data_IF_380554768934
#
_entry.id   IF_380554768934
#
_cell.length_a   1.000
_cell.length_b   1.000
_cell.length_c   1.000
_cell.angle_alpha   90.00
_cell.angle_beta   90.00
_cell.angle_gamma   90.00
#
_symmetry.space_group_name_H-M   'P 1'
#
loop_
_entity.id
_entity.type
_entity.pdbx_description
1 polymer ?
#
# COMPACT_ATOMS: atom_id res chain seq x y z
N UNK A 1 17.48 -8.28 -7.73
CA UNK A 1 15.97 -7.80 -8.58
C UNK A 1 15.34 -9.32 -8.47
N UNK A 2 14.06 -9.29 -7.64
CA UNK A 2 12.93 -10.13 -7.89
C UNK A 2 12.29 -9.93 -8.27
N UNK A 3 10.98 -10.55 -8.94
CA UNK A 3 9.63 -10.09 -9.81
C UNK A 3 8.47 -10.76 -9.20
N UNK A 4 7.61 -10.86 -8.77
CA UNK A 4 6.11 -11.08 -8.14
C UNK A 4 5.18 -10.48 -9.25
N UNK A 5 4.32 -11.46 -9.62
CA UNK A 5 2.97 -10.20 -10.69
C UNK A 5 1.85 -11.55 -9.85
N UNK A 6 0.65 -10.81 -9.60
CA UNK A 6 -0.52 -11.39 -9.59
C UNK A 6 -1.57 -10.58 -10.27
N UNK A 7 -2.97 -11.03 -10.60
CA UNK A 7 -3.96 -10.66 -11.42
C UNK A 7 -4.34 -8.87 -10.77
N UNK A 8 -3.99 -7.92 -11.46
CA UNK A 8 -3.97 -6.44 -11.04
C UNK A 8 -2.94 -6.29 -10.12
N UNK A 9 -1.73 -6.87 -9.65
CA UNK A 9 -0.93 -6.59 -9.08
C UNK A 9 0.83 -7.53 -9.38
N UNK A 10 1.44 -6.12 -9.26
CA UNK A 10 3.47 -6.62 -10.11
C UNK A 10 4.32 -5.71 -9.24
N UNK A 11 4.75 -6.92 -8.14
CA UNK A 11 5.42 -6.15 -7.20
C UNK A 11 7.20 -6.27 -7.34
N UNK A 12 7.78 -5.34 -7.35
CA UNK A 12 9.43 -5.96 -7.90
C UNK A 12 10.15 -5.04 -6.91
N UNK A 13 10.97 -6.58 -5.93
CA UNK A 13 11.77 -6.21 -4.88
C UNK A 13 13.28 -5.70 -6.01
N UNK A 14 13.69 -4.59 -5.45
CA UNK A 14 15.32 -4.26 -5.80
C UNK A 14 15.97 -4.78 -4.45
N UNK A 15 17.21 -5.96 -4.37
CA UNK A 15 17.73 -6.18 -3.09
C UNK A 15 19.72 -5.38 -3.59
N UNK A 16 19.87 -4.13 -2.70
CA UNK A 16 20.96 -3.54 -2.57
C UNK A 16 22.22 -4.25 -1.90
N UNK A 17 23.56 -3.79 -2.56
CA UNK A 17 24.64 -3.97 -2.15
C UNK A 17 24.92 -3.64 -0.36
N UNK A 18 25.50 -4.40 0.90
CA UNK A 18 25.48 -3.81 1.78
C UNK A 18 26.47 -2.36 2.23
N UNK A 19 25.72 -1.45 3.01
CA UNK A 19 26.62 -0.10 2.77
C UNK A 19 26.20 0.73 1.97
N UNK A 20 25.21 0.54 0.66
CA UNK A 20 24.39 1.63 -0.36
C UNK A 20 23.69 2.16 0.19
N UNK A 21 23.83 3.72 -0.27
CA UNK A 21 23.17 4.56 0.38
C UNK A 21 21.78 4.51 0.00
N UNK A 22 20.74 3.93 0.70
CA UNK A 22 19.26 3.29 0.22
C UNK A 22 18.31 5.22 -0.40
N UNK A 23 18.55 6.29 0.53
CA UNK A 23 18.45 7.18 -0.56
C UNK A 23 18.87 7.54 -2.12
N UNK A 24 20.08 7.36 -2.06
CA UNK A 24 20.77 7.83 -3.52
C UNK A 24 19.94 6.55 -4.07
N UNK A 25 19.67 5.18 -3.49
CA UNK A 25 19.29 4.48 -4.31
C UNK A 25 17.90 4.35 -4.67
N UNK A 26 16.95 4.89 -3.69
CA UNK A 26 15.81 5.31 -4.01
C UNK A 26 15.42 6.19 -5.22
N UNK A 27 15.88 7.90 -5.22
CA UNK A 27 16.34 8.28 -6.35
C UNK A 27 16.61 7.63 -7.56
N UNK A 28 17.40 7.15 -7.49
CA UNK A 28 17.95 6.22 -9.03
C UNK A 28 16.73 5.58 -9.62
N UNK A 29 15.86 4.15 -8.38
CA UNK A 29 14.63 3.39 -8.62
C UNK A 29 13.77 4.23 -9.63
N UNK A 30 13.66 5.38 -8.64
CA UNK A 30 12.35 6.92 -8.61
C UNK A 30 12.41 7.04 -10.70
N UNK A 31 13.75 7.32 -10.56
CA UNK A 31 14.17 8.32 -12.00
C UNK A 31 13.77 7.11 -12.90
N UNK A 32 14.34 5.82 -13.27
CA UNK A 32 14.22 4.71 -13.82
C UNK A 32 13.00 4.09 -14.23
N UNK A 33 12.11 4.24 -12.88
CA UNK A 33 10.80 3.96 -13.06
C UNK A 33 9.90 4.86 -13.93
N UNK A 34 10.64 6.80 -13.82
CA UNK A 34 9.82 7.59 -14.56
C UNK A 34 9.91 7.57 -16.04
N UNK A 35 11.16 7.24 -16.18
CA UNK A 35 11.66 7.10 -17.29
C UNK A 35 10.44 6.03 -18.14
N UNK A 36 10.27 4.86 -17.60
CA UNK A 36 9.53 3.54 -17.96
C UNK A 36 8.09 4.00 -18.05
N UNK A 37 7.92 4.80 -17.26
CA UNK A 37 6.16 4.80 -16.75
C UNK A 37 5.24 5.03 -18.34
N UNK A 38 6.12 5.84 -19.61
CA UNK A 38 5.39 6.18 -20.44
C UNK A 38 4.72 4.86 -21.10
N UNK A 39 5.52 3.56 -20.68
CA UNK A 39 5.07 2.24 -21.21
C UNK A 39 4.23 1.37 -20.70
N UNK A 40 4.03 1.74 -19.84
CA UNK A 40 2.73 0.97 -18.40
C UNK A 40 1.77 1.62 -19.24
N UNK A 41 0.63 0.39 -19.22
CA UNK A 41 -0.35 0.60 -19.94
C UNK A 41 -1.55 1.71 -19.34
N UNK A 42 -2.55 2.55 -20.63
CA UNK A 42 -3.09 3.56 -19.94
C UNK A 42 -4.24 2.83 -18.45
N UNK A 43 -4.70 2.05 -17.93
CA UNK A 43 -5.85 1.71 -16.90
C UNK A 43 -4.57 1.40 -15.82
N UNK A 44 -3.25 1.15 -16.16
CA UNK A 44 -2.67 1.28 -14.45
C UNK A 44 -2.48 2.37 -13.80
N UNK A 45 -2.49 2.04 -12.38
CA UNK A 45 -2.30 2.80 -11.48
C UNK A 45 -0.95 3.47 -11.72
N UNK A 46 -0.51 4.67 -10.80
CA UNK A 46 0.71 5.17 -10.84
C UNK A 46 1.36 3.88 -9.75
N UNK A 47 2.93 3.89 -10.36
CA UNK A 47 3.53 2.60 -9.10
C UNK A 47 3.72 3.51 -8.23
N UNK A 48 3.44 2.79 -6.86
CA UNK A 48 4.47 3.21 -5.75
C UNK A 48 5.58 2.64 -5.30
N UNK A 49 6.67 3.64 -4.85
CA UNK A 49 8.08 3.01 -4.71
C UNK A 49 8.26 3.18 -2.94
N UNK A 50 8.53 2.12 -2.70
CA UNK A 50 8.43 1.95 -1.00
C UNK A 50 10.09 1.69 -0.72
N UNK A 51 10.63 2.13 0.38
CA UNK A 51 12.06 1.80 0.99
C UNK A 51 11.64 1.05 2.37
N UNK A 52 12.26 0.04 2.19
CA UNK A 52 12.04 -0.88 3.28
C UNK A 52 13.60 -1.83 2.78
N UNK A 53 13.94 -2.76 4.30
CA UNK A 53 14.66 -3.97 4.45
C UNK A 53 13.96 -5.29 4.12
N UNK A 54 13.06 -5.34 2.98
CA UNK A 54 11.97 -6.12 2.81
C UNK A 54 11.56 -7.21 3.69
N UNK A 55 12.19 -6.63 5.28
CA UNK A 55 10.93 -7.63 6.04
C UNK A 55 10.19 -6.68 7.22
N UNK A 56 9.28 -7.29 6.86
CA UNK A 56 7.99 -6.04 7.40
C UNK A 56 7.49 -7.41 8.70
N UNK A 57 8.21 -6.95 9.87
CA UNK A 57 7.17 -7.50 11.26
C UNK A 57 6.55 -6.76 11.53
N UNK A 58 5.17 -6.85 11.87
CA UNK A 58 4.13 -6.33 12.40
C UNK A 58 4.53 -5.94 13.93
N UNK A 59 4.73 -4.71 14.75
CA UNK A 59 5.19 -5.00 16.19
C UNK A 59 4.00 -4.88 16.75
N UNK A 60 2.99 -4.70 16.37
CA UNK A 60 1.65 -4.97 17.30
C UNK A 60 0.45 -5.01 16.38
N UNK A 61 -0.48 -5.79 16.93
CA UNK A 61 -2.06 -6.17 16.04
C UNK A 61 -3.42 -5.39 16.64
N UNK A 62 -4.05 -4.67 16.51
CA UNK A 62 -5.41 -4.40 16.93
C UNK A 62 -6.38 -4.65 16.18
N UNK A 63 -7.37 -5.17 17.23
CA UNK A 63 -8.45 -5.65 16.55
C UNK A 63 -9.38 -4.53 17.11
N UNK A 64 -10.45 -4.04 16.30
CA UNK A 64 -11.80 -3.15 16.38
C UNK A 64 -12.68 -3.73 15.85
N UNK A 65 -13.83 -3.61 16.90
CA UNK A 65 -15.07 -3.98 16.84
C UNK A 65 -16.14 -2.53 17.47
N UNK A 66 -17.66 -2.53 16.49
CA UNK A 66 -18.40 -1.87 17.41
C UNK A 66 -19.52 -2.25 16.82
N UNK A 67 -20.28 -2.59 17.78
CA UNK A 67 -22.03 -2.93 18.12
C UNK A 67 -22.60 -1.81 17.18
N UNK A 68 -22.64 -0.77 17.43
CA UNK A 68 -23.05 0.41 16.32
C UNK A 68 -22.64 0.73 14.98
N UNK A 69 -21.58 0.37 14.61
CA UNK A 69 -20.96 0.38 12.99
C UNK A 69 -21.09 -0.48 12.80
N UNK A 70 -21.55 -0.61 10.94
CA UNK A 70 -21.29 -1.48 9.71
C UNK A 70 -19.84 -1.76 9.73
N UNK A 71 -19.48 -2.64 9.10
CA UNK A 71 -18.33 -2.88 8.91
C UNK A 71 -17.49 -1.77 7.88
N UNK A 72 -18.18 -1.38 7.14
CA UNK A 72 -18.00 -0.38 6.18
C UNK A 72 -17.92 0.82 7.25
N UNK A 73 -18.74 1.44 7.86
CA UNK A 73 -18.41 2.62 8.70
C UNK A 73 -17.46 2.10 9.32
N UNK A 74 -17.49 1.60 10.30
CA UNK A 74 -15.70 0.63 11.09
C UNK A 74 -14.45 1.21 9.91
N UNK A 75 -14.51 0.45 8.91
CA UNK A 75 -13.35 1.11 8.28
C UNK A 75 -13.18 2.23 7.78
N UNK A 76 -14.58 3.28 7.24
CA UNK A 76 -13.93 3.99 7.00
C UNK A 76 -13.52 5.39 8.48
N UNK A 77 -14.14 5.09 9.29
CA UNK A 77 -13.47 5.87 10.54
C UNK A 77 -12.25 5.16 11.36
N UNK A 78 -11.56 4.09 10.88
CA UNK A 78 -10.16 3.28 11.05
C UNK A 78 -9.35 4.65 10.07
N UNK A 79 -9.52 4.64 8.48
CA UNK A 79 -9.32 5.09 7.81
C UNK A 79 -8.74 6.15 7.65
N UNK A 80 -9.86 7.22 8.10
CA UNK A 80 -9.44 8.79 8.32
C UNK A 80 -9.26 9.19 9.62
N UNK A 81 -9.77 8.56 11.05
CA UNK A 81 -9.42 9.18 11.93
C UNK A 81 -7.99 8.08 12.60
N UNK A 82 -8.36 7.21 12.73
CA UNK A 82 -6.87 6.35 13.49
C UNK A 82 -5.90 6.28 12.56
N UNK A 83 -5.94 5.69 11.82
CA UNK A 83 -4.45 5.67 10.72
C UNK A 83 -3.81 6.70 10.69
N UNK A 84 -4.37 8.54 10.49
CA UNK A 84 -3.28 9.20 10.48
C UNK A 84 -3.31 9.46 12.02
N UNK A 85 -3.78 9.30 13.47
CA UNK A 85 -3.20 9.38 14.49
C UNK A 85 -2.05 8.32 14.86
N UNK A 86 -2.54 7.11 14.33
CA UNK A 86 -1.40 6.07 14.80
C UNK A 86 -0.29 6.54 13.81
N UNK A 87 -0.06 6.96 12.59
CA UNK A 87 1.30 7.09 11.97
C UNK A 87 1.95 8.15 12.01
N UNK A 88 1.00 9.62 12.84
CA UNK A 88 2.02 10.22 13.85
C UNK A 88 2.56 10.28 15.04
N UNK A 89 2.46 8.79 15.71
CA UNK A 89 3.69 8.41 16.80
C UNK A 89 4.81 7.89 16.24
N UNK A 90 5.54 8.09 17.16
CA UNK A 90 7.46 7.89 16.80
C UNK A 90 7.56 7.01 16.63
N UNK A 91 7.98 6.38 15.93
CA UNK A 91 8.29 4.67 15.96
C UNK A 91 7.22 3.47 15.03
N UNK A 92 5.99 4.46 14.76
CA UNK A 92 5.19 3.71 13.63
C UNK A 92 5.94 4.46 12.02
N UNK A 93 6.15 3.52 11.43
CA UNK A 93 6.92 2.90 10.38
C UNK A 93 5.54 2.83 9.50
N UNK A 94 4.57 2.46 9.25
CA UNK A 94 3.58 1.38 8.30
C UNK A 94 2.69 1.28 9.15
N UNK A 95 1.02 1.66 8.83
CA UNK A 95 -0.24 0.68 9.73
C UNK A 95 -0.96 0.64 8.20
N UNK A 96 -0.70 -1.14 8.49
CA UNK A 96 -1.59 -1.59 7.83
C UNK A 96 -3.33 -2.31 8.28
N UNK A 97 -3.96 -2.44 7.46
CA UNK A 97 -5.86 -2.66 7.46
C UNK A 97 -5.98 -3.86 7.26
N UNK A 98 -5.94 -4.64 8.00
CA UNK A 98 -6.02 -6.14 7.85
C UNK A 98 -8.24 -6.21 7.51
N UNK A 99 -8.82 -6.86 6.17
CA UNK A 99 -10.53 -7.35 6.31
C UNK A 99 -10.96 -5.98 6.29
N UNK A 100 -10.52 -4.76 5.44
CA UNK A 100 -11.23 -3.85 5.25
C UNK A 100 -12.24 -4.00 4.32
N UNK A 101 -13.42 -3.36 4.81
CA UNK A 101 -14.62 -3.13 3.62
C UNK A 101 -14.89 -2.05 3.20
N UNK A 102 -14.47 -1.57 2.23
CA UNK A 102 -14.28 -0.48 1.91
C UNK A 102 -15.61 -0.05 0.90
N UNK A 103 -16.47 0.93 0.85
CA UNK A 103 -17.81 1.24 0.42
C UNK A 103 -17.38 1.22 -1.10
N UNK A 104 -18.30 0.35 -1.62
CA UNK A 104 -18.14 0.14 -3.21
C UNK A 104 -19.77 0.50 -3.63
N UNK A 105 -19.96 1.34 -4.84
CA UNK A 105 -20.62 1.05 -5.21
C UNK A 105 -20.84 0.10 -6.31
N UNK A 106 -21.98 -1.06 -6.22
CA UNK A 106 -22.27 -1.96 -7.26
C UNK A 106 -23.41 -1.44 -7.65
N UNK A 107 -23.37 -1.17 -8.88
CA UNK A 107 -23.90 -1.34 -10.19
C UNK A 107 -24.12 -2.39 -10.87
N UNK A 108 -25.55 -3.09 -10.61
CA UNK A 108 -25.89 -3.90 -12.18
C UNK A 108 -26.26 -4.08 -12.76
N UNK A 109 -26.30 -3.60 -13.97
CA UNK A 109 -26.55 -3.82 -15.32
C UNK A 109 -27.42 -5.00 -15.75
N UNK A 110 -28.87 -4.86 -15.85
CA UNK A 110 -28.84 -5.63 -16.30
C UNK A 110 -29.41 -5.38 -18.39
N UNK A 111 -29.22 -6.74 -18.49
CA UNK A 111 -29.07 -6.75 -20.40
C UNK A 111 -30.14 -6.89 -20.87
N UNK A 112 -31.81 -6.04 -20.91
CA UNK A 112 -32.40 -6.41 -21.77
C UNK A 112 -32.49 -5.32 -23.01
#
# INVERSE_FOLDING_TARGET
VTSSSRPSSSTVTVQMKLGSNPDVALAEVLSKVQGVRGTLPDASKDPVIVKGTGQQFAMMYISMQNPNMTKEQLTEYIERVIRPRISTVEGVADVQIFGAQEYSMRIWIDPI
#
